data_IF_880304180017
#
_entry.id   IF_880304180017
#
_cell.length_a   1.000
_cell.length_b   1.000
_cell.length_c   1.000
_cell.angle_alpha   90.00
_cell.angle_beta   90.00
_cell.angle_gamma   90.00
#
_symmetry.space_group_name_H-M   'P 1'
#
loop_
_entity.id
_entity.type
_entity.pdbx_description
1 polymer ?
#
# COMPACT_ATOMS: atom_id res chain seq x y z
N UNK A 1 7.84 -3.07 88.15
CA UNK A 1 8.53 -3.42 87.01
C UNK A 1 7.20 -4.10 85.27
N UNK A 2 6.53 -3.17 84.94
CA UNK A 2 6.10 -4.51 83.87
C UNK A 2 6.70 -4.03 82.48
N UNK A 3 7.09 -4.91 82.25
CA UNK A 3 7.10 -4.10 80.31
C UNK A 3 6.01 -4.95 79.35
N UNK A 4 5.37 -3.95 78.45
CA UNK A 4 4.49 -4.22 77.38
C UNK A 4 5.13 -4.37 76.38
N UNK A 5 4.93 -5.36 75.77
CA UNK A 5 5.37 -5.72 74.45
C UNK A 5 4.55 -5.32 73.10
N UNK A 6 4.76 -3.82 72.55
CA UNK A 6 3.75 -3.93 71.43
C UNK A 6 4.13 -4.65 70.45
N UNK A 7 2.79 -5.18 69.68
CA UNK A 7 2.93 -5.81 68.52
C UNK A 7 2.94 -5.02 67.28
N UNK A 8 3.96 -4.37 67.04
CA UNK A 8 3.54 -3.86 65.57
C UNK A 8 2.75 -5.05 64.20
N UNK A 9 1.53 -4.85 64.06
CA UNK A 9 1.46 -5.33 62.74
C UNK A 9 1.40 -4.84 61.87
N UNK A 10 2.74 -5.05 60.79
CA UNK A 10 3.07 -4.61 59.73
C UNK A 10 1.86 -5.02 58.48
N UNK A 11 0.64 -4.41 58.33
CA UNK A 11 -0.13 -4.51 57.26
C UNK A 11 0.48 -3.97 55.37
N UNK A 12 1.43 -4.81 54.96
CA UNK A 12 1.67 -5.17 53.76
C UNK A 12 0.72 -5.11 52.79
N UNK A 13 0.07 -4.45 52.53
CA UNK A 13 -0.71 -3.88 51.29
C UNK A 13 0.29 -4.74 50.15
N UNK A 14 0.43 -5.45 49.75
CA UNK A 14 0.86 -5.79 48.35
C UNK A 14 -0.19 -5.07 47.19
N UNK A 15 0.36 -3.72 46.48
CA UNK A 15 -0.02 -3.54 45.94
C UNK A 15 -0.44 -4.57 44.40
N UNK A 16 -1.21 -5.08 43.78
CA UNK A 16 -1.51 -5.57 42.90
C UNK A 16 -1.47 -4.63 41.84
N UNK A 17 -0.11 -4.93 41.20
CA UNK A 17 0.13 -4.19 39.78
C UNK A 17 -1.53 -4.25 39.19
N UNK A 18 -2.39 -3.58 38.88
CA UNK A 18 -3.13 -3.34 37.86
C UNK A 18 -2.63 -3.48 36.70
N UNK A 19 -2.69 -4.84 35.86
CA UNK A 19 -2.39 -5.27 34.85
C UNK A 19 -3.64 -5.16 34.01
N UNK A 20 -3.92 -3.97 33.93
CA UNK A 20 -4.82 -3.79 32.93
C UNK A 20 -4.26 -3.70 31.99
N UNK A 21 -3.73 -4.38 31.12
CA UNK A 21 -3.46 -4.26 29.46
C UNK A 21 -4.20 -3.37 28.71
N UNK A 22 -3.03 -2.08 28.67
CA UNK A 22 -3.05 -1.03 27.83
C UNK A 22 -3.89 -1.10 26.63
N UNK A 23 -4.95 -0.59 26.15
CA UNK A 23 -5.26 -0.87 24.73
C UNK A 23 -4.92 0.03 24.01
N UNK A 24 -3.86 -1.15 22.86
CA UNK A 24 -3.00 -0.40 21.94
C UNK A 24 -4.34 0.08 20.62
N UNK A 25 -3.87 1.07 20.07
CA UNK A 25 -4.50 1.63 19.00
C UNK A 25 -3.92 1.76 17.81
N UNK A 26 -4.65 1.64 16.90
CA UNK A 26 -3.64 0.94 15.57
C UNK A 26 -4.51 1.99 14.61
N UNK A 27 -3.91 3.15 13.97
CA UNK A 27 -4.60 3.27 12.84
C UNK A 27 -4.42 2.78 11.77
N UNK A 28 -5.40 2.03 10.47
CA UNK A 28 -4.94 1.50 9.15
C UNK A 28 -5.94 2.11 8.16
N UNK A 29 -4.46 2.94 7.52
CA UNK A 29 -4.97 4.04 6.48
C UNK A 29 -4.61 3.30 4.83
N UNK A 30 -5.81 3.33 4.34
CA UNK A 30 -5.89 2.63 2.81
C UNK A 30 -6.51 3.55 1.85
N UNK A 31 -5.49 3.27 0.90
CA UNK A 31 -5.50 4.82 -0.22
C UNK A 31 -6.72 4.39 -0.57
N UNK A 32 -7.58 3.57 -1.24
CA UNK A 32 -8.68 3.11 -1.95
C UNK A 32 -8.80 1.86 -1.24
N UNK A 33 -10.12 1.23 -2.22
CA UNK A 33 -10.98 0.02 -2.70
C UNK A 33 -10.94 -0.47 -3.52
N UNK A 34 -9.99 -1.80 -3.10
CA UNK A 34 -10.18 -2.97 -4.36
C UNK A 34 -9.22 -4.20 -3.86
N UNK A 35 -9.63 -5.17 -4.60
CA UNK A 35 -9.61 -6.29 -4.15
C UNK A 35 -8.38 -6.51 -3.26
N UNK A 36 -7.05 -6.53 -3.64
CA UNK A 36 -5.33 -6.88 -3.16
C UNK A 36 -5.57 -5.46 -2.54
N UNK A 37 -5.85 -4.40 -2.13
CA UNK A 37 -5.66 -3.48 -0.46
C UNK A 37 -6.79 -4.13 0.47
N UNK A 38 -7.81 -4.68 0.40
CA UNK A 38 -8.53 -5.07 0.97
C UNK A 38 -8.41 -6.56 1.77
N UNK A 39 -7.62 -7.28 0.84
CA UNK A 39 -6.96 -8.24 1.39
C UNK A 39 -5.68 -8.42 2.33
N UNK A 40 -4.71 -7.28 1.80
CA UNK A 40 -3.82 -6.37 2.54
C UNK A 40 -4.27 -6.19 4.26
N UNK A 41 -5.30 -5.14 4.18
CA UNK A 41 -6.06 -4.57 5.22
C UNK A 41 -6.38 -5.94 6.41
N UNK A 42 -7.39 -6.86 5.69
CA UNK A 42 -7.58 -8.28 6.59
C UNK A 42 -6.50 -9.01 6.95
N UNK A 43 -5.52 -9.73 5.83
CA UNK A 43 -4.15 -9.74 6.30
C UNK A 43 -3.81 -9.51 7.66
N UNK A 44 -3.01 -8.09 7.42
CA UNK A 44 -2.82 -7.08 8.83
C UNK A 44 -3.55 -7.37 9.26
N UNK A 45 -4.75 -7.33 10.11
CA UNK A 45 -5.47 -6.96 11.43
C UNK A 45 -5.40 -8.80 11.11
N UNK A 46 -5.33 -10.35 10.07
CA UNK A 46 -5.36 -11.67 10.71
C UNK A 46 -3.89 -11.90 11.61
N UNK A 47 -2.98 -11.28 10.93
CA UNK A 47 -1.66 -11.13 11.47
C UNK A 47 -1.38 -10.37 12.70
N UNK A 48 -2.26 -9.53 13.15
CA UNK A 48 -2.20 -9.13 14.21
C UNK A 48 -2.93 -9.89 15.74
N UNK A 49 -3.91 -10.69 15.21
CA UNK A 49 -4.92 -11.34 16.14
C UNK A 49 -4.17 -12.75 16.38
N UNK A 50 -3.40 -13.48 15.21
CA UNK A 50 -2.18 -14.69 15.64
C UNK A 50 -1.24 -14.15 16.18
N UNK A 51 -0.98 -13.20 16.86
CA UNK A 51 0.26 -12.23 17.05
C UNK A 51 -0.47 -12.10 19.02
N UNK A 52 -1.67 -12.53 19.52
CA UNK A 52 -2.57 -12.00 20.34
C UNK A 52 -3.09 -10.52 20.55
N UNK A 53 -3.23 -10.18 19.52
CA UNK A 53 -3.52 -8.63 19.27
C UNK A 53 -5.20 -9.02 18.69
N UNK A 54 -6.27 -8.68 19.78
CA UNK A 54 -7.41 -9.20 19.38
C UNK A 54 -8.14 -8.06 19.59
N UNK A 55 -8.86 -7.54 18.14
CA UNK A 55 -10.17 -6.81 18.46
C UNK A 55 -11.21 -6.75 19.69
N UNK A 56 -11.24 -5.66 19.99
CA UNK A 56 -11.95 -4.58 21.28
C UNK A 56 -11.97 -5.96 22.50
N UNK A 57 -10.52 -6.62 22.63
CA UNK A 57 -10.08 -7.09 23.62
C UNK A 57 -8.51 -6.27 24.13
N UNK A 58 -7.81 -6.10 23.39
CA UNK A 58 -6.29 -5.42 23.73
C UNK A 58 -6.14 -4.54 22.33
N UNK A 59 -6.32 -4.41 21.33
CA UNK A 59 -6.51 -3.78 20.42
C UNK A 59 -7.85 -3.00 19.92
N UNK A 60 -7.71 -1.87 19.78
CA UNK A 60 -8.17 -0.75 18.72
C UNK A 60 -7.84 -0.39 17.52
N UNK A 61 -8.94 -0.59 16.14
CA UNK A 61 -8.33 -0.12 15.25
C UNK A 61 -9.16 1.20 14.50
N UNK A 62 -8.81 2.24 14.25
CA UNK A 62 -9.41 3.32 13.34
C UNK A 62 -9.07 3.26 12.42
N UNK A 63 -9.85 2.83 11.47
CA UNK A 63 -9.99 1.88 10.33
C UNK A 63 -10.28 3.61 9.25
N UNK A 64 -9.56 3.98 8.22
CA UNK A 64 -9.98 4.87 7.47
C UNK A 64 -9.31 4.50 6.27
N UNK A 65 -10.27 5.53 5.02
CA UNK A 65 -10.04 5.22 3.23
C UNK A 65 -10.24 6.28 2.78
N UNK A 66 -9.25 6.73 1.92
CA UNK A 66 -8.47 8.00 1.53
C UNK A 66 -9.32 8.19 0.29
N UNK A 67 -10.03 7.10 -0.58
CA UNK A 67 -10.76 6.99 -1.89
C UNK A 67 -10.01 7.60 -2.70
N UNK A 68 -8.81 7.35 -2.67
CA UNK A 68 -7.94 8.09 -3.81
C UNK A 68 -7.59 9.24 -3.74
N UNK A 69 -7.94 9.76 -2.66
CA UNK A 69 -7.97 11.67 -2.75
C UNK A 69 -6.60 12.08 -1.67
N UNK A 70 -5.74 12.43 -2.30
CA UNK A 70 -4.92 12.82 -1.73
C UNK A 70 -5.16 14.18 -0.45
N UNK A 71 -6.22 14.78 -0.49
CA UNK A 71 -6.47 15.57 0.69
C UNK A 71 -6.97 14.58 1.80
N UNK A 72 -7.83 13.97 1.80
CA UNK A 72 -8.50 12.76 2.22
C UNK A 72 -7.09 11.79 2.97
N UNK A 73 -6.33 11.71 2.70
CA UNK A 73 -5.09 10.86 3.61
C UNK A 73 -4.02 12.03 3.84
N UNK A 74 -4.12 12.95 3.92
CA UNK A 74 -3.53 14.48 4.67
C UNK A 74 -4.46 14.49 6.24
N UNK A 75 -5.85 14.59 6.09
CA UNK A 75 -6.34 14.59 7.08
C UNK A 75 -6.61 13.39 8.05
N UNK A 76 -6.52 12.27 7.16
CA UNK A 76 -6.19 10.83 8.21
C UNK A 76 -5.17 10.91 9.14
N UNK A 77 -4.15 11.10 7.98
CA UNK A 77 -2.80 11.48 8.81
C UNK A 77 -2.84 12.02 10.08
N UNK A 78 -3.31 13.33 9.70
CA UNK A 78 -3.69 14.31 11.16
C UNK A 78 -4.34 13.74 11.97
N UNK A 79 -5.74 12.85 11.77
CA UNK A 79 -6.49 12.33 12.79
C UNK A 79 -5.84 11.35 13.51
N UNK A 80 -4.86 10.66 12.97
CA UNK A 80 -3.70 9.02 13.49
C UNK A 80 -3.12 10.65 14.27
N UNK A 81 -2.08 11.24 13.90
CA UNK A 81 -1.22 12.21 14.96
C UNK A 81 -1.67 12.75 15.92
N UNK A 82 -3.43 13.27 15.94
CA UNK A 82 -3.80 13.81 17.21
C UNK A 82 -4.38 13.00 17.91
N UNK A 83 -4.77 11.97 17.05
CA UNK A 83 -5.56 10.91 17.77
C UNK A 83 -4.11 9.95 19.06
N UNK A 84 -3.04 10.49 18.47
CA UNK A 84 -1.83 9.78 18.86
C UNK A 84 -1.99 8.12 19.29
N UNK A 85 -2.10 7.72 17.86
CA UNK A 85 -2.16 5.78 17.94
C UNK A 85 -0.89 5.68 18.18
N UNK A 86 -0.66 4.20 18.70
CA UNK A 86 0.31 3.72 18.86
C UNK A 86 1.35 3.09 17.95
N UNK A 87 0.12 2.63 16.66
CA UNK A 87 0.84 2.28 15.68
C UNK A 87 0.28 2.67 14.08
N UNK A 88 0.68 2.76 12.88
CA UNK A 88 0.10 2.61 12.18
C UNK A 88 -0.09 1.53 10.78
N UNK A 89 -0.56 1.29 10.41
CA UNK A 89 -1.03 0.41 8.82
C UNK A 89 -0.95 1.78 7.77
N UNK A 90 -0.11 1.61 6.91
CA UNK A 90 -0.22 2.23 5.66
C UNK A 90 -0.21 1.48 4.57
N UNK A 91 -1.01 1.37 3.86
CA UNK A 91 -1.62 -0.07 2.70
C UNK A 91 -1.67 1.47 1.62
N UNK A 92 -0.62 0.87 0.48
CA UNK A 92 0.06 1.56 -0.21
C UNK A 92 1.00 2.65 -0.16
N UNK A 93 1.84 2.63 -1.57
CA UNK A 93 2.74 3.52 -1.67
C UNK A 93 2.49 5.23 -0.66
N UNK A 94 1.64 5.41 -1.86
CA UNK A 94 0.82 7.22 -1.44
C UNK A 94 0.30 7.40 -0.16
N UNK A 95 -0.07 6.60 0.84
CA UNK A 95 -0.13 6.15 2.01
C UNK A 95 0.73 6.11 3.25
N UNK A 96 1.54 5.44 2.57
CA UNK A 96 2.80 5.02 3.55
C UNK A 96 3.48 6.52 3.51
N UNK A 97 3.65 7.17 2.33
CA UNK A 97 4.87 8.17 2.19
C UNK A 97 3.80 9.71 3.05
N UNK A 98 2.41 9.74 2.82
CA UNK A 98 2.18 10.78 4.11
C UNK A 98 1.78 10.40 5.44
N UNK A 99 1.70 9.25 5.74
CA UNK A 99 1.64 9.29 6.96
C UNK A 99 3.06 9.09 7.46
N UNK A 100 4.37 8.80 6.39
CA UNK A 100 5.84 8.95 7.13
C UNK A 100 6.02 10.76 6.88
N UNK A 101 5.35 11.34 6.35
CA UNK A 101 5.16 12.68 5.98
C UNK A 101 4.82 13.45 7.16
N UNK A 102 4.04 12.98 7.77
CA UNK A 102 2.96 13.65 8.80
C UNK A 102 3.65 13.27 10.66
N UNK A 103 4.55 12.24 10.48
CA UNK A 103 5.06 11.68 11.83
C UNK A 103 6.30 11.28 11.68
N UNK A 104 7.35 11.76 12.81
CA UNK A 104 8.76 11.02 12.58
C UNK A 104 8.84 9.78 14.03
N UNK A 105 7.53 9.72 14.93
CA UNK A 105 7.81 9.28 16.29
C UNK A 105 6.64 7.87 15.86
N UNK A 106 5.46 8.10 15.68
CA UNK A 106 4.52 6.97 15.49
C UNK A 106 5.42 5.72 14.57
N UNK A 107 5.19 4.57 14.48
CA UNK A 107 5.99 3.44 13.81
C UNK A 107 5.11 3.54 12.88
N UNK A 108 5.42 2.93 11.72
CA UNK A 108 4.48 2.82 10.47
C UNK A 108 4.95 1.82 9.89
N UNK A 109 3.85 0.43 9.63
CA UNK A 109 4.08 -0.47 9.13
C UNK A 109 3.27 -0.29 7.67
N UNK A 110 4.10 -0.32 6.65
CA UNK A 110 4.04 -0.47 5.52
C UNK A 110 3.46 -1.55 4.51
N UNK A 111 2.53 -1.70 3.81
CA UNK A 111 2.28 -2.66 3.13
C UNK A 111 1.73 -1.81 1.29
N UNK A 112 1.51 -3.50 0.75
CA UNK A 112 1.40 -2.89 -0.76
C UNK A 112 2.15 -1.62 -1.46
N UNK A 113 3.69 -1.67 -0.97
CA UNK A 113 4.42 -0.71 -1.23
C UNK A 113 5.75 -1.16 -2.29
N UNK A 114 5.76 -0.63 -3.62
CA UNK A 114 6.71 -1.33 -4.23
C UNK A 114 8.01 -1.28 -3.95
N UNK A 115 8.42 -0.30 -3.95
CA UNK A 115 10.01 0.17 -2.93
C UNK A 115 10.05 1.43 -2.19
N UNK A 116 10.47 0.95 -1.19
CA UNK A 116 10.70 1.47 -0.04
C UNK A 116 11.91 3.09 -0.42
N UNK A 117 12.77 2.86 -1.13
CA UNK A 117 13.76 3.73 -1.75
C UNK A 117 13.37 5.02 -2.44
N UNK A 118 12.97 4.12 -3.17
CA UNK A 118 12.03 5.08 -4.69
C UNK A 118 11.38 5.61 -3.76
N UNK A 119 10.00 5.51 -3.22
CA UNK A 119 9.07 5.99 -2.08
C UNK A 119 9.63 7.10 -1.12
N UNK A 120 10.98 7.41 -0.89
CA UNK A 120 11.73 8.00 0.27
C UNK A 120 11.44 7.52 1.88
N UNK A 121 10.96 6.42 1.73
CA UNK A 121 10.54 5.49 3.04
C UNK A 121 11.71 5.39 3.83
N UNK A 122 12.75 4.79 3.52
CA UNK A 122 13.84 4.39 3.79
C UNK A 122 15.12 4.41 2.97
N UNK A 123 15.83 4.67 3.69
CA UNK A 123 17.11 4.64 2.55
C UNK A 123 17.85 3.65 2.00
N UNK A 124 17.08 2.15 2.00
CA UNK A 124 16.90 1.47 0.58
C UNK A 124 16.12 0.46 1.23
N UNK A 125 16.17 -0.36 0.53
CA UNK A 125 14.71 -1.74 0.83
C UNK A 125 15.20 -2.70 1.89
N UNK A 126 16.28 -2.51 2.03
CA UNK A 126 17.16 -4.07 2.95
C UNK A 126 17.28 -3.53 4.55
N UNK A 127 17.38 -1.85 4.55
CA UNK A 127 17.52 -1.29 5.90
C UNK A 127 16.76 0.12 6.14
N UNK A 128 15.41 -0.51 6.73
CA UNK A 128 14.74 0.14 6.94
C UNK A 128 15.31 1.53 8.24
N UNK A 129 15.11 3.07 8.05
CA UNK A 129 15.96 3.77 9.04
C UNK A 129 14.93 4.44 9.14
N UNK A 130 14.25 5.19 10.44
CA UNK A 130 13.34 5.60 11.30
C UNK A 130 12.02 5.37 11.38
N UNK A 131 10.95 5.21 11.41
CA UNK A 131 9.92 5.31 12.02
C UNK A 131 8.93 3.88 11.08
N UNK A 132 9.72 3.52 9.49
CA UNK A 132 9.10 2.99 8.72
C UNK A 132 9.32 1.83 8.32
N UNK A 133 8.64 1.09 8.08
CA UNK A 133 8.93 -0.45 8.22
C UNK A 133 8.01 -1.39 7.15
N UNK A 134 7.70 -2.35 6.55
CA UNK A 134 7.20 -3.24 5.53
C UNK A 134 7.49 -4.75 4.54
N UNK A 135 7.00 -4.36 4.01
CA UNK A 135 6.64 -5.51 2.77
C UNK A 135 6.76 -5.04 1.58
N UNK A 136 7.68 -5.39 0.73
CA UNK A 136 7.59 -5.16 -0.97
C UNK A 136 6.19 -6.09 -1.74
N UNK A 137 6.11 -5.36 -2.45
CA UNK A 137 4.86 -6.09 -3.62
C UNK A 137 5.89 -6.04 -4.88
N UNK A 138 6.87 -5.48 -5.29
CA UNK A 138 7.80 -5.21 -6.26
C UNK A 138 7.53 -6.39 -7.34
N UNK A 139 6.99 -6.61 -8.41
CA UNK A 139 6.42 -7.55 -9.34
C UNK A 139 7.99 -8.11 -10.12
N UNK A 140 8.07 -8.75 -10.94
CA UNK A 140 8.74 -9.78 -11.65
C UNK A 140 8.36 -9.55 -13.17
N UNK A 141 9.28 -7.83 -13.30
CA UNK A 141 8.46 -7.17 -14.47
C UNK A 141 8.81 -7.98 -16.12
N UNK A 142 10.30 -8.43 -16.09
CA UNK A 142 10.86 -8.62 -16.80
C UNK A 142 10.22 -10.35 -17.31
N UNK A 143 9.53 -10.98 -16.28
CA UNK A 143 8.70 -12.36 -16.73
C UNK A 143 7.51 -11.51 -17.50
N UNK A 144 6.63 -10.74 -16.55
CA UNK A 144 5.09 -10.09 -16.98
C UNK A 144 5.66 -10.00 -18.45
N UNK A 145 6.33 -9.07 -18.86
CA UNK A 145 6.99 -8.67 -20.53
C UNK A 145 7.42 -10.31 -21.50
N UNK A 146 7.90 -10.83 -20.63
CA UNK A 146 8.00 -12.53 -21.62
C UNK A 146 6.79 -12.88 -21.45
N UNK A 147 5.81 -12.67 -21.09
CA UNK A 147 4.26 -13.62 -20.94
C UNK A 147 4.00 -12.65 -21.85
N UNK A 148 3.65 -11.18 -22.08
CA UNK A 148 2.96 -10.68 -22.73
C UNK A 148 3.67 -10.88 -24.50
N UNK A 149 4.82 -11.41 -24.68
CA UNK A 149 5.97 -11.21 -25.62
C UNK A 149 4.88 -13.00 -26.34
N UNK A 150 4.89 -13.71 -24.98
CA UNK A 150 4.28 -15.27 -25.38
C UNK A 150 2.93 -15.06 -25.97
N UNK A 151 2.01 -14.17 -25.52
CA UNK A 151 0.76 -13.77 -25.71
C UNK A 151 1.07 -13.08 -27.22
N UNK A 152 1.67 -12.32 -27.35
CA UNK A 152 1.19 -11.57 -29.01
C UNK A 152 3.15 -11.48 -29.16
N UNK A 153 2.93 -12.30 -29.90
CA UNK A 153 4.98 -12.18 -30.09
C UNK A 153 5.24 -11.27 -31.67
N UNK A 154 4.42 -10.63 -32.11
CA UNK A 154 4.58 -9.66 -33.06
C UNK A 154 5.07 -8.45 -32.37
N UNK A 155 4.13 -7.96 -30.95
CA UNK A 155 4.38 -6.67 -30.63
C UNK A 155 5.20 -6.13 -30.44
N UNK A 156 5.38 -4.89 -31.22
CA UNK A 156 6.55 -3.75 -31.51
C UNK A 156 6.34 -2.43 -30.72
N UNK A 157 5.08 -2.35 -29.95
CA UNK A 157 4.57 -0.96 -29.40
C UNK A 157 3.85 -1.24 -28.13
N UNK A 158 4.40 -1.32 -26.58
CA UNK A 158 3.48 -1.57 -25.92
C UNK A 158 2.76 -0.13 -25.57
N UNK A 159 1.49 -0.08 -25.09
CA UNK A 159 0.58 0.91 -24.08
C UNK A 159 1.00 0.81 -23.08
N UNK A 160 0.92 1.48 -22.05
CA UNK A 160 0.51 1.54 -20.36
C UNK A 160 -0.10 2.76 -19.78
N UNK A 161 -1.17 2.45 -19.07
CA UNK A 161 -1.82 3.03 -18.69
C UNK A 161 -1.38 3.11 -17.18
N UNK A 162 -1.55 4.19 -16.39
CA UNK A 162 -0.97 4.43 -14.80
C UNK A 162 -1.40 6.02 -14.38
N UNK A 163 -1.43 5.91 -12.62
CA UNK A 163 -1.15 7.29 -12.32
C UNK A 163 -0.36 7.98 -11.92
N UNK A 164 -0.20 8.99 -12.75
CA UNK A 164 0.78 10.45 -12.52
C UNK A 164 1.46 10.65 -11.10
N UNK A 165 0.55 10.22 -10.00
CA UNK A 165 0.43 10.64 -8.53
C UNK A 165 1.16 9.75 -8.09
N UNK A 166 1.49 8.13 -8.81
CA UNK A 166 1.86 7.05 -8.03
C UNK A 166 3.20 7.20 -8.55
N UNK A 167 4.27 7.02 -7.81
CA UNK A 167 5.73 6.66 -8.20
C UNK A 167 5.82 5.00 -8.34
N UNK A 168 5.46 4.60 -7.84
CA UNK A 168 5.67 2.99 -7.84
C UNK A 168 5.17 2.83 -8.84
N UNK A 169 4.09 3.38 -9.52
CA UNK A 169 3.71 2.78 -10.62
C UNK A 169 4.69 3.38 -11.89
N UNK A 170 5.02 5.01 -11.76
CA UNK A 170 6.39 5.47 -12.70
C UNK A 170 7.32 4.40 -12.79
N UNK A 171 8.15 3.58 -11.54
CA UNK A 171 9.53 3.20 -11.43
C UNK A 171 9.15 1.81 -12.25
N UNK A 172 7.40 0.95 -12.17
CA UNK A 172 7.40 0.37 -12.99
C UNK A 172 7.07 0.23 -14.47
N UNK A 173 6.83 1.41 -14.80
CA UNK A 173 6.62 1.59 -16.35
C UNK A 173 8.46 1.78 -16.51
N UNK A 174 8.95 2.56 -15.87
CA UNK A 174 10.50 2.66 -15.92
C UNK A 174 11.76 1.48 -16.52
N UNK A 175 10.95 0.47 -15.60
CA UNK A 175 11.62 -0.98 -15.96
C UNK A 175 11.24 -1.04 -17.01
N UNK A 176 9.74 -1.52 -17.02
CA UNK A 176 9.29 -1.84 -18.53
C UNK A 176 9.91 -0.97 -20.07
N UNK A 177 9.79 -0.16 -19.41
CA UNK A 177 10.74 0.90 -20.99
C UNK A 177 11.70 0.35 -20.79
N UNK A 178 12.70 0.49 -19.93
CA UNK A 178 14.42 -0.28 -20.36
C UNK A 178 13.99 -1.48 -20.81
N UNK A 179 14.00 -2.74 -20.18
CA UNK A 179 13.58 -3.95 -21.04
C UNK A 179 12.63 -4.37 -21.82
N UNK A 180 11.68 -3.55 -22.42
CA UNK A 180 11.49 -3.34 -23.74
C UNK A 180 12.28 -2.73 -24.77
N UNK A 181 12.83 -1.76 -24.34
CA UNK A 181 13.90 -1.01 -25.43
C UNK A 181 14.69 -1.92 -25.60
N UNK A 182 15.64 -2.76 -24.95
CA UNK A 182 16.49 -4.19 -24.90
C UNK A 182 16.52 -4.74 -26.22
N UNK A 183 14.79 -4.56 -25.79
CA UNK A 183 14.18 -5.94 -27.30
C UNK A 183 13.56 -5.19 -28.36
N UNK A 184 13.87 -3.87 -28.75
CA UNK A 184 13.58 -3.05 -30.40
C UNK A 184 11.91 -2.84 -29.74
N UNK A 185 11.03 -2.97 -29.15
CA UNK A 185 9.77 -2.33 -28.79
C UNK A 185 9.70 -1.08 -27.79
N UNK A 186 8.85 -0.36 -28.68
CA UNK A 186 8.84 1.26 -28.45
C UNK A 186 7.70 0.85 -26.76
N UNK A 187 7.19 2.08 -26.24
CA UNK A 187 6.81 1.86 -25.02
C UNK A 187 5.71 3.49 -25.38
N UNK A 188 4.60 3.19 -25.13
CA UNK A 188 3.65 4.72 -25.39
C UNK A 188 2.87 4.59 -24.05
N UNK A 189 3.22 6.09 -23.46
CA UNK A 189 2.72 5.76 -22.17
C UNK A 189 1.27 7.64 -22.15
N UNK A 190 0.56 6.88 -21.35
CA UNK A 190 -0.82 8.08 -20.92
C UNK A 190 -1.14 7.36 -19.58
N UNK A 191 -0.95 8.45 -18.99
CA UNK A 191 -1.04 8.87 -18.17
C UNK A 191 -2.82 8.96 -17.03
N UNK A 192 -3.18 8.88 -15.73
CA UNK A 192 -4.60 9.38 -15.64
C UNK A 192 -4.18 9.96 -14.50
N UNK A 193 -4.97 11.29 -13.93
CA UNK A 193 -4.89 11.61 -12.43
C UNK A 193 -6.11 11.13 -11.55
N UNK A 194 -7.04 10.79 -12.50
CA UNK A 194 -8.71 10.21 -11.15
C UNK A 194 -8.93 9.40 -12.29
N UNK A 195 -9.40 8.18 -11.96
CA UNK A 195 -10.49 7.31 -12.51
C UNK A 195 -11.48 7.58 -13.72
N UNK A 196 -12.15 8.62 -13.39
CA UNK A 196 -12.58 9.28 -15.19
C UNK A 196 -11.60 9.66 -15.70
N UNK A 197 -10.42 9.37 -16.01
CA UNK A 197 -9.56 10.04 -17.00
C UNK A 197 -9.21 8.40 -17.85
N UNK A 198 -9.76 7.51 -16.83
CA UNK A 198 -9.11 6.23 -17.66
C UNK A 198 -9.79 5.82 -18.98
N UNK A 199 -10.65 6.15 -19.60
CA UNK A 199 -11.79 5.77 -20.79
C UNK A 199 -10.53 6.45 -21.44
N UNK A 200 -10.32 7.71 -21.36
CA UNK A 200 -9.78 8.64 -22.53
C UNK A 200 -8.35 8.40 -22.87
N UNK A 201 -7.87 7.57 -21.65
CA UNK A 201 -6.12 7.61 -21.61
C UNK A 201 -6.15 6.03 -22.28
N UNK A 202 -7.04 5.13 -22.03
CA UNK A 202 -7.40 3.96 -22.96
C UNK A 202 -7.13 4.21 -24.51
N UNK A 203 -8.18 4.84 -25.05
CA UNK A 203 -8.92 5.22 -26.19
C UNK A 203 -7.67 5.80 -26.95
N UNK A 204 -6.67 6.88 -26.51
CA UNK A 204 -5.13 7.18 -27.24
C UNK A 204 -4.56 6.50 -27.37
N UNK A 205 -4.29 5.30 -27.26
CA UNK A 205 -3.63 3.93 -27.38
C UNK A 205 -4.22 3.35 -28.34
N UNK A 206 -5.62 3.43 -28.63
CA UNK A 206 -5.98 2.55 -29.93
C UNK A 206 -5.41 2.81 -31.11
N UNK A 207 -4.93 1.97 -31.74
CA UNK A 207 -4.65 1.80 -33.10
C UNK A 207 -3.38 2.16 -33.05
N UNK A 208 -2.49 2.46 -32.04
CA UNK A 208 -0.98 2.94 -31.70
C UNK A 208 -0.28 1.42 -31.05
N UNK A 209 -0.67 1.13 -30.68
CA UNK A 209 0.27 0.13 -29.73
C UNK A 209 -0.68 -1.71 -30.16
N UNK A 210 0.23 -3.07 -29.75
CA UNK A 210 -0.45 -4.04 -29.96
C UNK A 210 -0.35 -5.01 -29.01
N UNK A 211 -0.25 -4.56 -27.72
CA UNK A 211 -1.01 -4.44 -26.10
C UNK A 211 -0.27 -3.39 -25.27
N UNK A 212 -1.38 -3.85 -24.17
CA UNK A 212 -1.82 -3.06 -23.25
C UNK A 212 -0.79 -3.72 -21.54
N UNK A 213 -0.01 -2.77 -20.96
CA UNK A 213 0.78 -3.02 -19.98
C UNK A 213 -0.13 -2.21 -18.88
N UNK A 214 -0.23 -2.98 -17.37
CA UNK A 214 -0.92 -1.82 -16.16
C UNK A 214 0.30 -2.26 -15.23
N UNK A 215 0.79 -1.24 -14.96
CA UNK A 215 1.71 -1.43 -13.06
C UNK A 215 0.66 -2.02 -12.81
N UNK A 216 1.53 -1.98 -11.32
CA UNK A 216 0.63 -2.37 -9.38
C UNK A 216 0.54 -0.71 -9.80
N UNK A 217 -0.68 -0.34 -9.81
CA UNK A 217 -1.44 0.83 -9.79
C UNK A 217 -2.74 0.92 -9.21
N UNK A 218 -3.06 1.42 -8.11
CA UNK A 218 -4.21 1.85 -7.51
C UNK A 218 -5.32 2.13 -7.62
N UNK A 219 -4.97 3.53 -8.82
CA UNK A 219 -5.99 4.07 -9.50
C UNK A 219 -6.57 3.34 -10.56
N UNK A 220 -5.49 2.66 -11.18
CA UNK A 220 -6.25 1.40 -12.48
C UNK A 220 -7.02 0.27 -11.70
N UNK A 221 -5.95 -0.28 -10.81
CA UNK A 221 -7.00 -1.73 -10.17
C UNK A 221 -7.90 -1.18 -9.44
N UNK A 222 -8.82 -0.05 -9.60
CA UNK A 222 -10.17 0.17 -8.78
C UNK A 222 -11.18 0.22 -9.98
N UNK A 223 -10.61 0.55 -10.97
CA UNK A 223 -11.55 0.73 -12.16
C UNK A 223 -10.94 0.36 -13.25
N UNK A 224 -10.15 -0.91 -13.18
CA UNK A 224 -10.03 -1.97 -14.21
C UNK A 224 -10.90 -2.62 -15.19
N UNK A 225 -12.12 -2.57 -15.01
CA UNK A 225 -13.33 -3.20 -15.84
C UNK A 225 -14.02 -1.59 -17.39
N UNK A 226 -13.16 -0.25 -16.55
CA UNK A 226 -13.21 0.72 -17.51
C UNK A 226 -11.94 0.73 -18.94
N UNK A 227 -11.38 0.12 -18.21
CA UNK A 227 -9.80 0.04 -19.04
C UNK A 227 -10.04 -1.07 -20.08
N UNK A 228 -10.22 -2.13 -19.60
CA UNK A 228 -11.16 -3.28 -20.10
C UNK A 228 -11.49 -3.78 -20.80
N UNK A 229 -13.08 -2.37 -20.92
CA UNK A 229 -13.81 -2.05 -21.93
C UNK A 229 -13.46 -1.77 -23.57
N UNK A 230 -12.57 -0.75 -23.26
CA UNK A 230 -12.10 0.15 -24.26
C UNK A 230 -11.09 -1.15 -24.98
N UNK A 231 -9.52 -1.89 -24.33
CA UNK A 231 -9.10 -3.18 -24.83
C UNK A 231 -9.91 -4.16 -25.34
N UNK A 232 -11.05 -4.47 -24.86
CA UNK A 232 -11.91 -5.67 -25.44
C UNK A 232 -12.19 -5.15 -26.70
N UNK A 233 -12.88 -4.09 -27.24
CA UNK A 233 -13.31 -3.64 -28.16
C UNK A 233 -12.37 -3.54 -29.41
N UNK A 234 -11.12 -3.20 -28.62
CA UNK A 234 -9.74 -2.83 -29.60
C UNK A 234 -9.35 -4.02 -30.12
N UNK A 235 -9.66 -5.20 -29.07
CA UNK A 235 -8.73 -6.34 -29.10
C UNK A 235 -7.39 -6.36 -28.94
N UNK A 236 -7.26 -5.31 -27.94
CA UNK A 236 -5.63 -5.90 -27.15
C UNK A 236 -5.56 -6.24 -26.47
N UNK A 237 -4.59 -7.25 -26.22
CA UNK A 237 -4.08 -7.88 -24.83
C UNK A 237 -3.39 -7.45 -23.39
N UNK A 238 -3.88 -8.01 -22.70
CA UNK A 238 -3.50 -6.73 -21.27
C UNK A 238 -3.22 -7.61 -20.19
N UNK A 239 -1.97 -7.05 -20.06
CA UNK A 239 -0.97 -7.54 -18.83
C UNK A 239 -1.17 -6.80 -17.53
N UNK A 240 -1.24 -7.35 -16.60
CA UNK A 240 -1.47 -6.84 -15.35
C UNK A 240 0.13 -7.02 -14.45
N UNK A 241 -0.38 -6.10 -13.55
CA UNK A 241 0.73 -6.24 -12.48
C UNK A 241 0.73 -6.89 -11.29
N UNK A 242 -0.86 -6.68 -10.94
CA UNK A 242 -1.57 -7.86 -10.42
C UNK A 242 -2.79 -8.29 -10.65
N UNK A 243 -3.25 -9.74 -9.95
CA UNK A 243 -4.39 -10.26 -10.29
C UNK A 243 -5.35 -10.17 -9.01
N UNK A 244 -6.59 -9.88 -9.54
CA UNK A 244 -7.23 -9.34 -8.10
C UNK A 244 -7.67 -10.75 -7.75
N UNK A 245 -7.67 -10.87 -6.12
CA UNK A 245 -8.07 -12.70 -5.89
C UNK A 245 -9.17 -12.66 -6.17
#
# INVERSE_FOLDING_TARGET
LLMAVGALAGCGGEKKADDSKKMVTVGIAQLVEHGALDAANKGFVAGMASKGFKENENVKYDRQNAQADQSNLQNIAQRFVSNKVDLICAIATPTAQTMANATKDIPIVATAVTDYEVAKLAASNSEPKGNVTGTSDMNPIDQQLELLLKIAPQTKNIGTVYSSSEVNSQLQVDVLKKLAGDKGINVIEATVSTVNDIQQAAHSLVGKVDAVYVPTDNVMASSMPTLVAVTDEARLPVICGESDP
#
